data_IF_529390505602
#
_entry.id   IF_529390505602
#
_cell.length_a   1.000
_cell.length_b   1.000
_cell.length_c   1.000
_cell.angle_alpha   90.00
_cell.angle_beta   90.00
_cell.angle_gamma   90.00
#
_symmetry.space_group_name_H-M   'P 1'
#
loop_
_entity.id
_entity.type
_entity.pdbx_description
1 polymer ?
#
# COMPACT_ATOMS: atom_id res chain seq x y z
N UNK A 1 14.61 11.53 -15.25
CA UNK A 1 13.83 11.15 -14.47
C UNK A 1 13.91 11.71 -13.18
N UNK A 2 13.25 12.78 -12.77
CA UNK A 2 13.34 13.62 -11.43
C UNK A 2 13.13 12.41 -10.17
N UNK A 3 14.41 12.77 -9.24
CA UNK A 3 14.29 11.72 -8.36
C UNK A 3 13.27 12.70 -7.27
N UNK A 4 11.95 11.67 -7.00
CA UNK A 4 11.29 11.62 -6.49
C UNK A 4 11.05 12.03 -4.60
N UNK A 5 10.69 12.33 -4.29
CA UNK A 5 10.75 12.09 -2.47
C UNK A 5 11.00 11.24 -1.81
N UNK A 6 12.45 10.48 -1.44
CA UNK A 6 12.30 9.29 -0.60
C UNK A 6 11.50 8.90 0.49
N UNK A 7 10.34 8.62 0.00
CA UNK A 7 9.33 8.43 1.31
C UNK A 7 9.86 6.78 2.59
N UNK A 8 10.43 5.91 1.64
CA UNK A 8 10.68 4.82 2.49
C UNK A 8 12.14 4.39 1.99
N UNK A 9 13.00 4.30 2.89
CA UNK A 9 14.46 4.34 2.92
C UNK A 9 14.89 3.03 3.69
N UNK A 10 14.90 1.48 3.79
CA UNK A 10 14.96 0.13 4.54
C UNK A 10 16.57 0.28 4.73
N UNK A 11 17.42 0.78 4.47
CA UNK A 11 18.83 0.66 4.75
C UNK A 11 19.14 1.95 6.00
N UNK A 12 18.21 3.43 5.85
CA UNK A 12 18.64 4.36 7.22
C UNK A 12 17.34 3.33 7.90
N UNK A 13 16.13 2.76 8.19
CA UNK A 13 15.18 2.44 8.92
C UNK A 13 16.20 1.53 9.40
N UNK A 14 16.96 0.57 8.99
CA UNK A 14 17.68 -1.16 9.68
C UNK A 14 19.09 -0.56 10.39
N UNK A 15 19.76 0.86 9.80
CA UNK A 15 20.88 1.42 10.47
C UNK A 15 19.94 1.70 12.10
N UNK A 16 19.02 2.93 12.00
CA UNK A 16 18.22 3.56 12.98
C UNK A 16 17.42 2.66 13.89
N UNK A 17 17.45 1.65 13.75
CA UNK A 17 16.55 0.14 14.53
C UNK A 17 17.12 0.08 15.90
N UNK A 18 17.12 -0.43 16.63
CA UNK A 18 17.60 -1.12 17.82
C UNK A 18 17.83 -2.25 17.80
N UNK A 19 17.58 -2.73 17.18
CA UNK A 19 17.68 -4.71 16.76
C UNK A 19 19.46 -4.57 16.49
N UNK A 20 20.00 -5.16 16.99
CA UNK A 20 21.88 -5.84 16.99
C UNK A 20 21.66 -6.72 15.86
N UNK A 21 20.21 -7.38 15.10
CA UNK A 21 20.89 -8.42 14.58
C UNK A 21 20.42 -7.78 13.29
N UNK A 22 19.75 -6.81 13.45
CA UNK A 22 18.88 -6.16 11.88
C UNK A 22 19.91 -4.94 11.47
N UNK A 23 20.72 -4.53 12.35
CA UNK A 23 22.44 -3.86 12.05
C UNK A 23 23.18 -4.58 11.57
N UNK A 24 23.50 -5.68 11.65
CA UNK A 24 24.04 -6.75 11.43
C UNK A 24 24.10 -7.40 10.31
N UNK A 25 22.73 -7.20 9.07
CA UNK A 25 22.77 -7.30 8.31
C UNK A 25 23.97 -7.46 7.11
N UNK A 26 24.07 -8.15 6.21
CA UNK A 26 25.20 -7.79 4.86
C UNK A 26 24.42 -7.14 4.10
N UNK A 27 24.92 -5.99 3.11
CA UNK A 27 24.13 -5.38 2.38
C UNK A 27 23.39 -5.50 1.52
N UNK A 28 24.32 -6.69 1.18
CA UNK A 28 23.32 -7.97 0.06
C UNK A 28 21.97 -8.43 0.51
N UNK A 29 21.67 -8.37 1.49
CA UNK A 29 20.27 -8.89 2.23
C UNK A 29 19.75 -7.72 2.23
N UNK A 30 20.41 -6.74 2.56
CA UNK A 30 19.15 -5.15 3.05
C UNK A 30 18.89 -4.71 1.12
N UNK A 31 19.89 -5.19 0.54
CA UNK A 31 19.26 -4.86 -0.94
C UNK A 31 18.58 -5.95 -1.32
N UNK A 32 18.01 -7.16 -1.14
CA UNK A 32 16.94 -8.28 -1.49
C UNK A 32 15.74 -8.32 -0.80
N UNK A 33 16.15 -7.53 0.82
CA UNK A 33 14.72 -6.69 0.99
C UNK A 33 14.46 -6.20 0.43
N UNK A 34 14.76 -5.00 0.17
CA UNK A 34 14.64 -4.07 -0.73
C UNK A 34 13.74 -3.87 -2.01
N UNK A 35 14.27 -5.25 -2.77
CA UNK A 35 13.64 -5.70 -4.00
C UNK A 35 11.86 -6.63 -3.50
N UNK A 36 12.00 -7.51 -2.68
CA UNK A 36 10.66 -7.65 -2.13
C UNK A 36 9.86 -7.11 -1.68
N UNK A 37 10.35 -5.79 -0.90
CA UNK A 37 9.32 -5.01 -0.70
C UNK A 37 8.55 -3.95 -1.91
N UNK A 38 9.56 -4.10 -2.54
CA UNK A 38 9.17 -3.42 -4.09
C UNK A 38 9.70 -1.72 -3.50
N UNK A 39 10.34 -1.23 -2.77
CA UNK A 39 10.56 0.03 -2.24
C UNK A 39 10.77 1.42 -3.12
N UNK A 40 11.13 0.87 -4.14
CA UNK A 40 11.53 2.04 -5.14
C UNK A 40 9.43 2.06 -6.18
N UNK A 41 9.11 0.97 -6.02
CA UNK A 41 7.82 0.90 -6.86
C UNK A 41 6.59 1.92 -5.26
N UNK A 42 6.45 1.78 -4.62
CA UNK A 42 5.96 2.22 -2.75
C UNK A 42 6.64 3.65 -3.39
N UNK A 43 7.94 4.09 -3.31
CA UNK A 43 8.28 5.17 -3.30
C UNK A 43 7.63 6.08 -4.78
N UNK A 44 7.66 5.76 -6.04
CA UNK A 44 6.98 6.13 -7.16
C UNK A 44 5.38 6.32 -6.67
N UNK A 45 4.54 5.17 -6.29
CA UNK A 45 2.98 5.29 -6.35
C UNK A 45 3.13 6.55 -4.91
N UNK A 46 3.53 6.68 -4.16
CA UNK A 46 3.62 7.35 -3.16
C UNK A 46 3.69 8.94 -3.66
N UNK A 47 4.68 8.72 -4.55
CA UNK A 47 5.47 10.74 -5.40
C UNK A 47 4.24 11.19 -6.60
N UNK A 48 3.58 9.61 -7.10
CA UNK A 48 2.71 10.61 -8.22
C UNK A 48 1.73 10.72 -7.64
N UNK A 49 0.97 10.05 -6.50
CA UNK A 49 -0.39 10.09 -6.07
C UNK A 49 -0.09 11.30 -4.87
N UNK A 50 1.12 11.94 -4.68
CA UNK A 50 1.33 12.90 -3.52
C UNK A 50 0.00 13.94 -3.68
N UNK A 51 -0.56 14.23 -4.01
CA UNK A 51 -1.75 15.37 -4.14
C UNK A 51 -2.71 14.66 -4.02
N UNK A 52 -3.38 13.12 -3.38
CA UNK A 52 -4.49 12.78 -2.94
C UNK A 52 -4.19 11.95 -2.03
N UNK A 53 -5.41 12.31 -1.05
CA UNK A 53 -4.97 12.27 0.52
C UNK A 53 -6.20 11.59 0.82
N UNK A 54 -6.54 10.50 2.12
CA UNK A 54 -7.76 10.24 1.97
C UNK A 54 -8.56 9.19 1.41
N UNK A 55 -9.71 9.57 1.29
CA UNK A 55 -10.85 8.32 0.14
C UNK A 55 -10.24 9.06 -1.55
N UNK A 56 -9.80 9.65 -1.31
CA UNK A 56 -9.39 10.06 -2.69
C UNK A 56 -8.46 9.68 -3.49
N UNK A 57 -7.06 9.11 -2.68
CA UNK A 57 -6.38 8.23 -2.95
C UNK A 57 -6.64 7.02 -3.20
N UNK A 58 -7.80 6.17 -2.89
CA UNK A 58 -7.65 4.64 -2.79
C UNK A 58 -8.12 4.23 -3.96
N UNK A 59 -9.15 5.36 -5.10
CA UNK A 59 -9.34 5.00 -6.03
C UNK A 59 -8.40 4.71 -7.34
N UNK A 60 -6.99 5.82 -6.88
CA UNK A 60 -6.07 5.59 -7.87
C UNK A 60 -5.16 4.61 -7.29
N UNK A 61 -4.95 3.93 -6.27
CA UNK A 61 -4.23 3.08 -6.36
C UNK A 61 -4.82 1.40 -6.80
N UNK A 62 -6.17 1.42 -6.46
CA UNK A 62 -7.20 0.29 -7.43
C UNK A 62 -6.84 0.22 -8.93
N UNK A 63 -6.86 1.72 -9.58
CA UNK A 63 -6.20 1.72 -11.08
C UNK A 63 -4.69 1.07 -11.25
N UNK A 64 -3.92 1.81 -10.04
CA UNK A 64 -2.48 1.58 -10.33
C UNK A 64 -1.88 0.11 -10.23
N UNK A 65 -2.86 -0.65 -9.49
CA UNK A 65 -2.70 -2.22 -9.45
C UNK A 65 -3.19 -2.68 -10.31
N UNK A 66 -4.05 -2.44 -10.95
CA UNK A 66 -5.06 -2.65 -12.06
C UNK A 66 -5.70 -3.77 -11.97
N UNK A 67 -6.55 -3.48 -10.88
CA UNK A 67 -8.01 -4.29 -10.40
C UNK A 67 -8.87 -4.07 -10.38
N UNK A 68 -9.76 -5.23 -10.72
CA UNK A 68 -10.71 -5.06 -11.68
C UNK A 68 -11.93 -5.30 -10.36
N UNK A 69 -12.97 -4.50 -9.89
CA UNK A 69 -14.24 -4.72 -9.36
C UNK A 69 -15.37 -4.99 -10.00
N UNK A 70 -15.99 -6.22 -9.41
CA UNK A 70 -17.13 -6.45 -9.48
C UNK A 70 -17.88 -6.47 -8.64
N UNK A 71 -19.17 -5.34 -8.44
CA UNK A 71 -20.26 -5.34 -7.57
C UNK A 71 -21.97 -5.77 -7.66
N UNK A 72 -21.92 -7.49 -7.08
CA UNK A 72 -23.34 -7.81 -7.59
C UNK A 72 -24.28 -7.46 -6.46
N UNK A 73 -25.07 -7.25 -6.13
CA UNK A 73 -26.66 -7.08 -5.30
C UNK A 73 -26.72 -5.48 -5.04
N UNK A 74 -26.33 -4.80 -5.51
CA UNK A 74 -25.75 -3.15 -5.06
C UNK A 74 -27.21 -2.84 -4.68
N UNK A 75 -28.45 -3.30 -5.49
CA UNK A 75 -29.44 -3.00 -5.05
C UNK A 75 -30.01 -3.50 -3.69
N UNK A 76 -29.50 -3.99 -3.11
CA UNK A 76 -29.60 -4.42 -2.03
C UNK A 76 -29.32 -3.98 -0.98
N UNK A 77 -28.78 -2.76 -0.69
CA UNK A 77 -28.21 -1.61 -0.49
C UNK A 77 -28.99 -0.39 0.52
N UNK A 78 -29.27 -0.43 1.80
CA UNK A 78 -29.88 0.67 1.87
C UNK A 78 -29.89 1.87 1.55
N UNK A 79 -31.25 2.43 1.07
CA UNK A 79 -30.76 3.82 0.69
C UNK A 79 -30.39 5.16 1.47
N UNK A 80 -30.54 4.81 3.29
CA UNK A 80 -30.23 5.63 4.22
C UNK A 80 -30.22 4.71 5.31
N UNK A 81 -29.18 4.48 5.90
CA UNK A 81 -28.80 3.72 6.92
C UNK A 81 -27.37 3.21 6.99
N UNK A 82 -26.94 2.67 8.68
CA UNK A 82 -25.96 2.31 8.54
C UNK A 82 -25.99 0.59 7.80
N UNK A 83 -24.86 0.25 7.40
CA UNK A 83 -24.71 -1.11 6.62
C UNK A 83 -23.48 -1.77 7.28
N UNK A 84 -23.40 -3.14 8.26
CA UNK A 84 -22.40 -3.88 8.31
C UNK A 84 -22.14 -4.89 6.59
N UNK A 85 -21.03 -4.67 6.46
CA UNK A 85 -19.90 -5.23 5.61
C UNK A 85 -19.54 -6.42 6.27
N UNK A 86 -19.74 -7.67 6.31
CA UNK A 86 -19.00 -8.94 6.61
C UNK A 86 -18.44 -9.69 5.18
N UNK A 87 -17.04 -9.56 5.10
CA UNK A 87 -16.24 -10.28 4.20
C UNK A 87 -15.60 -11.22 4.35
N UNK A 88 -15.14 -12.35 4.00
CA UNK A 88 -13.97 -13.15 4.04
C UNK A 88 -12.86 -12.04 3.42
N UNK A 89 -11.47 -11.96 4.26
CA UNK A 89 -10.61 -11.49 4.40
C UNK A 89 -9.78 -11.72 3.45
N UNK A 90 -9.70 -12.16 2.10
CA UNK A 90 -8.80 -13.66 1.22
C UNK A 90 -7.70 -12.47 0.75
N UNK A 91 -7.43 -11.40 0.38
CA UNK A 91 -6.53 -10.31 0.41
C UNK A 91 -6.16 -9.25 0.80
N UNK A 92 -6.54 -8.91 2.18
CA UNK A 92 -6.20 -8.21 3.05
C UNK A 92 -6.71 -6.91 2.60
N UNK A 93 -4.96 -6.28 2.10
CA UNK A 93 -4.65 -4.83 1.63
C UNK A 93 -6.28 -4.53 0.77
N UNK A 94 -6.05 -5.21 -0.52
CA UNK A 94 -7.14 -4.82 -1.61
C UNK A 94 -8.61 -5.00 -0.98
N UNK A 95 -8.90 -5.59 0.05
CA UNK A 95 -10.48 -5.38 0.28
C UNK A 95 -10.39 -4.53 1.37
N UNK A 96 -9.68 -4.03 2.33
CA UNK A 96 -9.87 -2.69 2.68
C UNK A 96 -9.85 -1.51 1.86
N UNK A 97 -9.14 -1.51 0.97
CA UNK A 97 -9.13 -0.18 -0.64
C UNK A 97 -10.64 -0.83 -1.02
N UNK A 98 -11.23 -1.77 -1.21
CA UNK A 98 -12.46 -1.27 -2.31
C UNK A 98 -14.00 -0.90 -0.65
N UNK A 99 -13.45 -1.45 0.25
CA UNK A 99 -14.80 -1.54 0.77
C UNK A 99 -14.51 -0.11 1.77
N UNK A 100 -13.31 0.64 1.89
CA UNK A 100 -13.57 1.98 2.32
C UNK A 100 -13.48 3.21 1.39
#
# INVERSE_FOLDING_TARGET
MNLSKEYINIHKLIKASDSKLLKRLPDFAIYLIKLIIRQNEINRILSVYANFEGVDFLPKIIDELNIKVEIVGKENLPENGRCFFVANHPFGFVDGLILT
#
